data_IF_870545381471
#
_entry.id   IF_870545381471
#
_cell.length_a   1.000
_cell.length_b   1.000
_cell.length_c   1.000
_cell.angle_alpha   90.00
_cell.angle_beta   90.00
_cell.angle_gamma   90.00
#
_symmetry.space_group_name_H-M   'P 1'
#
loop_
_entity.id
_entity.type
_entity.pdbx_description
1 polymer ?
#
# COMPACT_ATOMS: atom_id res chain seq x y z
N UNK A 1 16.20 75.64 13.73
CA UNK A 1 15.64 74.49 12.59
C UNK A 1 16.08 72.81 13.24
N UNK A 2 14.92 72.49 13.23
CA UNK A 2 14.86 71.30 13.88
C UNK A 2 14.13 69.99 12.40
N UNK A 3 15.68 69.23 12.68
CA UNK A 3 15.59 68.05 11.05
C UNK A 3 14.76 66.87 12.08
N UNK A 4 13.12 66.56 11.04
CA UNK A 4 12.76 65.13 11.44
C UNK A 4 13.29 63.62 11.50
N UNK A 5 14.05 62.73 11.56
CA UNK A 5 14.30 61.70 11.75
C UNK A 5 13.57 60.94 10.67
N UNK A 6 12.87 60.68 9.57
CA UNK A 6 11.74 59.55 9.44
C UNK A 6 12.29 58.06 9.26
N UNK A 7 11.71 57.53 10.50
CA UNK A 7 11.95 56.03 10.53
C UNK A 7 11.15 55.37 9.22
N UNK A 8 11.92 54.15 9.29
CA UNK A 8 10.89 53.13 8.09
C UNK A 8 11.23 51.79 9.01
N UNK A 9 10.61 51.47 9.68
CA UNK A 9 10.29 50.19 10.25
C UNK A 9 9.60 48.93 9.52
N UNK A 10 10.56 48.01 8.53
CA UNK A 10 9.97 46.92 7.58
C UNK A 10 9.86 45.80 8.37
N UNK A 11 8.44 45.41 9.02
CA UNK A 11 8.45 45.18 9.64
C UNK A 11 7.56 43.48 8.60
N UNK A 12 8.69 42.68 8.73
CA UNK A 12 8.96 41.49 8.14
C UNK A 12 8.04 40.57 8.75
N UNK A 13 7.10 40.03 8.16
CA UNK A 13 5.95 39.09 8.64
C UNK A 13 6.87 37.90 8.10
N UNK A 14 7.30 37.63 8.85
CA UNK A 14 7.36 35.97 8.50
C UNK A 14 6.51 34.94 8.95
N UNK A 15 5.44 34.69 8.07
CA UNK A 15 4.36 33.26 8.49
C UNK A 15 5.63 32.12 8.58
N UNK A 16 6.04 31.57 9.48
CA UNK A 16 6.27 30.82 9.94
C UNK A 16 4.86 29.16 9.41
N UNK A 17 5.28 28.95 8.69
CA UNK A 17 4.21 27.42 8.02
C UNK A 17 4.73 26.49 8.98
N UNK A 18 3.91 26.06 10.28
CA UNK A 18 4.04 24.64 10.65
C UNK A 18 4.11 23.74 9.95
N UNK A 19 4.98 23.03 8.91
CA UNK A 19 4.79 21.71 8.60
C UNK A 19 4.81 20.68 9.37
N UNK A 20 3.34 20.24 10.17
CA UNK A 20 3.02 19.20 10.36
C UNK A 20 3.66 18.12 9.33
N UNK A 21 4.91 16.95 10.39
CA UNK A 21 5.35 15.94 9.48
C UNK A 21 4.06 15.20 9.75
N UNK A 22 3.16 14.29 9.18
CA UNK A 22 2.57 13.26 9.34
C UNK A 22 3.61 12.38 9.48
N UNK A 23 3.60 11.88 10.56
CA UNK A 23 4.63 10.70 11.22
C UNK A 23 3.34 9.21 10.07
N UNK A 24 4.25 8.46 9.44
CA UNK A 24 3.53 7.61 8.78
C UNK A 24 2.87 6.41 9.72
N UNK A 25 1.25 6.44 9.38
CA UNK A 25 0.21 5.87 10.82
C UNK A 25 0.48 4.24 10.08
N UNK A 26 0.62 3.58 11.49
CA UNK A 26 1.19 2.08 11.76
C UNK A 26 -0.72 1.36 12.38
N UNK A 27 -0.57 0.20 12.19
CA UNK A 27 -1.94 -0.68 12.34
C UNK A 27 -1.59 -0.50 13.91
N UNK A 28 -2.90 -0.16 14.54
CA UNK A 28 -3.27 -0.37 15.84
C UNK A 28 -3.74 -1.61 16.05
N UNK A 29 -2.26 -3.16 16.98
CA UNK A 29 -2.28 -4.07 16.91
C UNK A 29 -3.24 -4.28 18.64
N UNK A 30 -3.78 -4.88 18.86
CA UNK A 30 -4.27 -5.43 20.15
C UNK A 30 -3.77 -6.97 20.54
N UNK A 31 -3.46 -7.71 21.64
CA UNK A 31 -4.15 -8.60 22.03
C UNK A 31 -5.39 -9.20 21.85
N UNK A 32 -5.18 -10.36 21.70
CA UNK A 32 -7.13 -11.23 21.02
C UNK A 32 -7.62 -10.69 22.48
N UNK A 33 -7.25 -10.85 23.90
CA UNK A 33 -8.01 -10.79 25.11
C UNK A 33 -8.41 -8.90 25.14
N UNK A 34 -7.65 -7.93 24.58
CA UNK A 34 -7.60 -6.90 24.72
C UNK A 34 -8.64 -5.91 23.55
N UNK A 35 -8.63 -6.91 22.43
CA UNK A 35 -9.43 -6.67 21.73
C UNK A 35 -10.98 -7.33 22.02
N UNK A 36 -10.82 -8.47 22.73
CA UNK A 36 -12.51 -8.83 23.16
C UNK A 36 -12.98 -7.79 23.93
N UNK A 37 -12.24 -7.21 24.88
CA UNK A 37 -12.40 -6.67 25.74
C UNK A 37 -12.70 -5.27 25.53
N UNK A 38 -12.44 -4.41 24.04
CA UNK A 38 -12.93 -3.16 23.73
C UNK A 38 -14.18 -4.00 22.77
N UNK A 39 -13.79 -4.81 22.33
CA UNK A 39 -15.36 -5.16 21.64
C UNK A 39 -16.60 -5.33 22.34
N UNK A 40 -16.65 -5.81 23.64
CA UNK A 40 -17.67 -5.69 24.82
C UNK A 40 -18.34 -4.21 25.04
N UNK A 41 -17.24 -3.44 25.64
CA UNK A 41 -17.82 -1.89 25.75
C UNK A 41 -18.14 -1.14 24.55
N UNK A 42 -17.31 -1.20 23.51
CA UNK A 42 -17.54 -0.88 21.75
C UNK A 42 -17.34 -1.47 21.20
N UNK A 43 -19.04 -2.01 20.62
CA UNK A 43 -18.62 -3.42 19.20
C UNK A 43 -18.06 -2.80 17.99
N UNK A 44 -17.24 -3.46 17.60
CA UNK A 44 -16.23 -3.32 16.33
C UNK A 44 -15.89 -4.26 15.92
N UNK A 45 -16.19 -4.45 14.59
CA UNK A 45 -15.56 -6.09 13.60
C UNK A 45 -13.96 -6.06 14.21
N UNK A 46 -13.73 -7.49 13.73
CA UNK A 46 -12.57 -7.64 14.05
C UNK A 46 -11.49 -8.23 13.24
N UNK A 47 -10.44 -7.93 12.88
CA UNK A 47 -9.28 -8.33 12.13
C UNK A 47 -8.48 -9.60 12.96
N UNK A 48 -8.00 -10.47 12.37
CA UNK A 48 -7.01 -11.27 13.03
C UNK A 48 -6.08 -11.92 12.72
N UNK A 49 -4.60 -11.74 12.88
CA UNK A 49 -3.95 -11.99 11.30
C UNK A 49 -3.13 -13.27 12.38
N UNK A 50 -3.29 -14.57 11.76
CA UNK A 50 -3.08 -15.65 12.62
C UNK A 50 -1.35 -15.89 11.92
N UNK A 51 -0.11 -15.97 12.56
CA UNK A 51 0.72 -16.31 11.99
C UNK A 51 2.17 -16.77 12.88
N UNK A 52 3.35 -16.97 12.22
CA UNK A 52 4.65 -17.79 13.68
C UNK A 52 5.53 -16.88 13.46
N UNK A 53 6.72 -17.04 13.79
CA UNK A 53 7.94 -16.39 13.98
C UNK A 53 8.60 -16.61 13.37
N UNK A 54 8.15 -18.12 12.52
CA UNK A 54 9.40 -18.60 11.31
C UNK A 54 8.82 -18.44 10.04
N UNK A 55 7.55 -18.51 10.05
CA UNK A 55 7.02 -17.81 9.09
C UNK A 55 7.11 -16.63 7.91
N UNK A 56 7.84 -17.23 6.70
CA UNK A 56 8.57 -16.11 5.77
C UNK A 56 7.53 -15.31 5.57
N UNK A 57 6.06 -16.25 4.17
CA UNK A 57 5.31 -15.28 4.19
C UNK A 57 4.42 -14.47 5.00
N UNK A 58 4.32 -14.89 6.28
CA UNK A 58 3.59 -13.52 7.27
C UNK A 58 4.96 -12.37 7.45
N UNK A 59 5.92 -12.70 7.47
CA UNK A 59 6.83 -11.33 6.96
C UNK A 59 6.46 -10.55 6.00
N UNK A 60 6.44 -11.15 4.82
CA UNK A 60 6.09 -10.72 3.39
C UNK A 60 4.92 -9.52 3.57
N UNK A 61 3.96 -10.50 3.51
CA UNK A 61 2.59 -9.73 4.50
C UNK A 61 2.64 -8.66 5.05
N UNK A 62 3.37 -8.96 6.29
CA UNK A 62 3.67 -7.71 7.17
C UNK A 62 4.16 -6.46 6.22
N UNK A 63 5.09 -6.58 5.52
CA UNK A 63 5.79 -5.49 4.66
C UNK A 63 5.34 -4.78 3.46
N UNK A 64 4.52 -5.78 3.07
CA UNK A 64 3.79 -5.65 1.18
C UNK A 64 1.96 -5.23 1.58
N UNK A 65 1.47 -5.27 2.70
CA UNK A 65 0.12 -5.32 2.92
C UNK A 65 -0.43 -4.31 3.72
N UNK A 66 0.15 -5.12 4.94
CA UNK A 66 -0.47 -4.27 6.03
C UNK A 66 0.18 -3.03 7.02
N UNK A 67 1.50 -2.90 6.34
CA UNK A 67 2.31 -1.14 6.37
C UNK A 67 2.17 -0.03 4.63
N UNK A 68 1.09 -0.95 4.08
CA UNK A 68 0.66 -0.13 2.72
C UNK A 68 -0.55 0.49 3.66
N UNK A 69 -0.74 2.23 3.48
CA UNK A 69 -1.59 3.09 4.16
C UNK A 69 -3.03 3.00 3.82
N UNK A 70 -3.43 2.76 2.61
CA UNK A 70 -4.77 2.40 2.34
C UNK A 70 -5.18 1.21 3.32
N UNK A 71 -4.38 0.25 3.39
CA UNK A 71 -4.50 -0.95 4.36
C UNK A 71 -4.79 -0.73 5.81
N UNK A 72 -3.45 -0.25 6.19
CA UNK A 72 -3.48 0.80 7.52
C UNK A 72 -4.21 1.39 8.19
N UNK A 73 -4.99 2.19 7.44
CA UNK A 73 -6.20 3.75 7.32
C UNK A 73 -7.10 2.56 8.07
N UNK A 74 -7.49 1.97 6.54
CA UNK A 74 -9.16 1.26 6.68
C UNK A 74 -9.40 0.00 7.79
N UNK A 75 -7.76 -0.53 7.84
CA UNK A 75 -7.71 -1.48 9.45
C UNK A 75 -7.98 -0.95 10.31
N UNK A 76 -7.53 0.66 11.01
CA UNK A 76 -7.74 1.07 12.11
C UNK A 76 -9.13 1.62 12.27
N UNK A 77 -10.07 2.71 10.96
CA UNK A 77 -10.79 2.76 11.20
C UNK A 77 -12.00 1.51 11.56
N UNK A 78 -11.93 0.40 10.84
CA UNK A 78 -12.65 -0.43 10.93
C UNK A 78 -12.84 -1.60 12.05
N UNK A 79 -11.65 -2.00 12.53
CA UNK A 79 -11.73 -3.18 13.29
C UNK A 79 -10.50 -2.61 13.74
N UNK A 80 -11.04 -3.64 14.89
CA UNK A 80 -9.74 -3.90 16.11
C UNK A 80 -8.85 -5.33 15.21
N UNK A 81 -7.67 -4.54 15.20
CA UNK A 81 -6.65 -5.53 14.45
C UNK A 81 -5.82 -6.17 15.58
N UNK A 82 -5.73 -7.61 15.36
CA UNK A 82 -5.26 -8.77 16.38
C UNK A 82 -4.20 -9.62 15.70
N UNK A 83 -3.06 -9.49 16.33
CA UNK A 83 -1.66 -10.25 15.84
C UNK A 83 -1.41 -11.51 16.88
N UNK A 84 -2.07 -12.85 16.23
CA UNK A 84 -2.22 -13.95 17.07
C UNK A 84 -1.08 -14.56 16.66
N UNK A 85 -0.52 -14.71 17.25
CA UNK A 85 0.86 -16.12 17.18
C UNK A 85 0.25 -17.54 17.86
N UNK A 86 0.05 -18.28 16.26
CA UNK A 86 -0.80 -19.43 16.72
C UNK A 86 0.15 -20.36 17.29
N UNK A 87 1.46 -20.16 17.54
CA UNK A 87 2.68 -21.38 18.48
C UNK A 87 2.97 -20.21 20.16
N UNK A 88 1.54 -19.33 20.22
CA UNK A 88 1.66 -18.93 21.79
C UNK A 88 1.63 -20.07 23.00
N UNK A 89 2.41 -19.89 24.07
CA UNK A 89 2.37 -20.87 25.12
C UNK A 89 0.79 -20.67 26.41
N UNK A 90 0.82 -19.91 26.39
CA UNK A 90 0.16 -19.05 27.69
C UNK A 90 -1.20 -19.89 27.19
N UNK A 91 -2.45 -19.44 28.04
CA UNK A 91 -3.47 -20.21 28.04
C UNK A 91 -4.67 -19.04 27.68
N UNK A 92 -5.80 -18.70 27.07
CA UNK A 92 -6.71 -18.06 26.20
C UNK A 92 -8.40 -18.35 26.91
N UNK A 93 -8.62 -17.67 27.60
CA UNK A 93 -10.25 -17.97 27.89
C UNK A 93 -11.10 -16.85 27.50
N UNK A 94 -11.92 -17.88 26.05
CA UNK A 94 -12.61 -17.39 25.81
C UNK A 94 -14.40 -17.93 25.54
N UNK A 95 -15.43 -17.26 24.86
CA UNK A 95 -16.47 -17.66 25.39
C UNK A 95 -17.30 -18.66 26.38
N UNK A 96 -16.57 -18.67 27.49
CA UNK A 96 -16.26 -19.72 28.71
C UNK A 96 -15.75 -21.27 28.37
N UNK A 97 -14.74 -20.97 26.64
CA UNK A 97 -14.07 -22.34 26.68
C UNK A 97 -12.19 -21.61 27.24
N UNK A 98 -11.46 -22.66 27.22
CA UNK A 98 -9.87 -22.68 28.07
C UNK A 98 -9.42 -23.22 26.52
N UNK A 99 -8.60 -22.65 25.89
CA UNK A 99 -7.73 -22.56 24.80
C UNK A 99 -6.23 -22.75 25.58
N UNK A 100 -5.77 -23.77 25.34
CA UNK A 100 -3.90 -23.94 25.41
C UNK A 100 -3.43 -23.84 23.97
N UNK A 101 -2.26 -24.20 24.29
CA UNK A 101 -1.25 -25.03 23.83
C UNK A 101 -1.00 -26.30 23.96
N UNK A 102 -1.32 -27.40 23.42
CA UNK A 102 -1.40 -28.64 24.06
C UNK A 102 0.60 -29.20 24.10
N UNK A 103 0.87 -28.70 23.41
CA UNK A 103 2.55 -29.13 23.72
C UNK A 103 3.45 -28.09 23.17
N UNK A 104 3.40 -27.08 24.33
CA UNK A 104 4.25 -25.88 24.50
C UNK A 104 5.75 -25.68 24.69
N UNK A 105 6.09 -26.67 24.65
CA UNK A 105 7.60 -27.25 24.52
C UNK A 105 7.91 -27.99 22.53
N UNK A 106 6.71 -28.91 22.42
CA UNK A 106 6.83 -29.06 20.82
C UNK A 106 6.90 -28.37 19.76
N UNK A 107 7.59 -28.81 18.59
CA UNK A 107 8.54 -28.31 17.57
C UNK A 107 6.82 -27.62 17.04
N UNK A 108 6.72 -26.93 16.53
CA UNK A 108 5.51 -25.90 16.04
C UNK A 108 4.37 -26.61 16.13
N UNK A 109 3.64 -26.42 17.71
CA UNK A 109 2.81 -26.97 17.56
C UNK A 109 1.77 -26.12 18.32
N UNK A 110 0.65 -25.83 17.60
CA UNK A 110 -0.24 -25.01 17.24
C UNK A 110 -1.38 -24.85 18.47
N UNK A 111 -1.56 -23.41 19.08
CA UNK A 111 -2.69 -23.30 19.92
C UNK A 111 -4.11 -23.53 19.95
N UNK A 112 -5.04 -23.57 20.62
CA UNK A 112 -6.32 -24.52 20.43
C UNK A 112 -6.92 -23.05 19.63
N UNK A 113 -6.54 -22.17 20.04
CA UNK A 113 -7.41 -20.64 20.06
C UNK A 113 -7.33 -20.84 18.32
N UNK A 114 -6.37 -20.67 17.79
CA UNK A 114 -5.58 -20.42 16.44
C UNK A 114 -6.24 -21.71 15.78
N UNK A 115 -5.76 -23.08 16.21
CA UNK A 115 -6.42 -24.10 15.34
C UNK A 115 -8.07 -24.31 15.27
N UNK A 116 -8.76 -23.77 16.60
CA UNK A 116 -10.42 -23.97 16.23
C UNK A 116 -11.00 -22.43 15.34
N UNK A 117 -10.42 -21.47 15.15
CA UNK A 117 -10.77 -20.70 14.08
C UNK A 117 -10.77 -21.03 12.59
N UNK A 118 -9.09 -22.14 12.65
CA UNK A 118 -9.14 -22.67 11.40
C UNK A 118 -9.75 -23.63 11.12
N UNK A 119 -10.49 -24.05 11.87
CA UNK A 119 -11.11 -25.27 11.64
C UNK A 119 -10.07 -27.14 11.42
N UNK A 120 -9.19 -26.32 12.26
CA UNK A 120 -8.35 -27.32 12.78
C UNK A 120 -7.09 -27.67 11.37
N UNK A 121 -7.51 -26.84 10.15
CA UNK A 121 -6.47 -27.02 9.34
C UNK A 121 -5.37 -25.84 9.11
N UNK A 122 -4.30 -26.01 9.98
CA UNK A 122 -3.57 -25.24 9.75
C UNK A 122 -2.51 -24.36 8.85
N UNK A 123 -2.88 -22.65 8.42
CA UNK A 123 -2.45 -22.49 7.13
C UNK A 123 -1.69 -21.29 7.64
N UNK A 124 -0.01 -20.53 7.19
CA UNK A 124 -0.27 -19.31 7.20
C UNK A 124 0.64 -18.75 5.69
N UNK A 125 0.54 -17.23 6.12
CA UNK A 125 -0.32 -16.22 6.98
C UNK A 125 -1.89 -17.17 6.75
N UNK A 126 -3.00 -16.75 7.88
CA UNK A 126 -4.39 -16.69 8.19
C UNK A 126 -4.56 -15.85 8.28
N UNK A 127 -5.74 -15.00 7.93
CA UNK A 127 -6.54 -13.76 7.96
C UNK A 127 -8.50 -14.62 8.85
N UNK A 128 -8.65 -13.84 9.55
CA UNK A 128 -9.96 -14.14 10.18
C UNK A 128 -10.74 -12.81 10.22
N UNK A 129 -11.73 -12.52 10.04
CA UNK A 129 -12.85 -11.51 9.74
C UNK A 129 -13.74 -12.06 10.98
N UNK A 130 -14.06 -10.95 12.18
CA UNK A 130 -14.98 -11.63 13.41
C UNK A 130 -16.18 -10.38 12.91
N UNK A 131 -17.57 -10.61 13.29
CA UNK A 131 -18.63 -9.39 13.23
C UNK A 131 -18.29 -8.99 15.09
N UNK A 132 -18.69 -7.69 15.19
CA UNK A 132 -19.55 -6.95 16.22
C UNK A 132 -19.89 -8.12 18.01
N UNK A 133 -19.81 -9.43 17.34
CA UNK A 133 -20.75 -10.31 18.14
C UNK A 133 -19.77 -11.55 18.50
N UNK A 134 -18.29 -10.99 17.72
CA UNK A 134 -17.24 -12.21 17.98
C UNK A 134 -17.73 -13.70 17.19
N UNK A 135 -18.52 -13.52 15.66
CA UNK A 135 -18.58 -14.64 14.86
C UNK A 135 -17.68 -14.42 13.93
N UNK A 136 -17.13 -15.81 13.27
CA UNK A 136 -16.46 -16.28 12.21
C UNK A 136 -17.43 -15.19 11.14
N UNK A 137 -16.93 -14.41 10.36
CA UNK A 137 -17.61 -14.11 8.71
C UNK A 137 -17.07 -14.67 7.61
N UNK A 138 -15.60 -14.72 7.95
CA UNK A 138 -14.97 -15.32 6.81
C UNK A 138 -13.22 -15.57 7.29
N UNK A 139 -12.79 -16.99 6.71
CA UNK A 139 -11.09 -16.76 6.71
C UNK A 139 -10.90 -16.96 5.57
N UNK A 140 -9.64 -16.76 5.37
CA UNK A 140 -8.54 -16.42 4.54
C UNK A 140 -7.44 -17.09 4.49
N UNK A 141 -6.97 -18.08 3.73
CA UNK A 141 -5.47 -19.19 4.16
C UNK A 141 -4.47 -18.77 3.32
N UNK A 142 -4.20 -17.69 2.59
CA UNK A 142 -4.08 -17.30 2.01
C UNK A 142 -2.92 -15.86 2.28
N UNK A 143 -1.94 -15.36 1.61
CA UNK A 143 -0.86 -14.26 1.78
C UNK A 143 -2.45 -13.53 0.63
N UNK A 144 -2.46 -12.09 0.99
CA UNK A 144 -3.09 -11.37 -0.12
C UNK A 144 -2.14 -9.86 -0.13
N UNK A 145 -1.85 -9.35 -1.07
CA UNK A 145 -1.34 -8.13 -1.47
C UNK A 145 -2.84 -7.17 -1.07
N UNK A 146 -2.12 -6.18 -1.11
CA UNK A 146 -2.86 -4.58 -0.61
C UNK A 146 -4.20 -4.85 -2.21
N UNK A 147 -3.86 -4.93 -2.89
CA UNK A 147 -4.89 -4.73 -4.08
C UNK A 147 -6.27 -5.88 -3.59
N UNK A 148 -5.75 -7.07 -3.63
CA UNK A 148 -6.64 -8.27 -2.88
C UNK A 148 -7.74 -8.18 -1.58
N UNK A 149 -6.97 -7.80 -0.77
CA UNK A 149 -7.22 -7.56 0.47
C UNK A 149 -7.94 -6.31 0.97
N UNK A 150 -7.66 -5.58 0.21
CA UNK A 150 -8.53 -4.33 0.29
C UNK A 150 -9.89 -4.12 -0.10
N UNK A 151 -10.30 -4.92 -0.93
CA UNK A 151 -12.01 -5.71 -1.59
C UNK A 151 -12.53 -6.34 -0.22
N UNK A 152 -12.12 -7.34 0.35
CA UNK A 152 -12.75 -8.09 1.29
C UNK A 152 -12.70 -7.23 2.59
N UNK A 153 -11.67 -6.58 2.63
CA UNK A 153 -11.85 -5.57 3.92
C UNK A 153 -12.97 -4.73 4.11
N UNK A 154 -13.53 -3.96 2.84
CA UNK A 154 -14.23 -2.87 2.23
C UNK A 154 -15.80 -3.65 2.59
N UNK A 155 -15.85 -5.35 2.09
CA UNK A 155 -16.95 -5.94 1.69
C UNK A 155 -17.33 -6.22 2.94
N UNK A 156 -16.68 -6.60 4.11
CA UNK A 156 -16.94 -6.85 5.64
C UNK A 156 -17.08 -5.79 6.29
N UNK A 157 -16.16 -4.72 6.04
CA UNK A 157 -16.84 -3.21 6.82
C UNK A 157 -18.01 -2.69 6.65
N UNK A 158 -18.72 -2.91 5.39
CA UNK A 158 -19.89 -1.96 4.99
C UNK A 158 -20.82 -3.19 5.09
N UNK A 159 -20.92 -4.60 5.79
CA UNK A 159 -21.79 -5.90 5.93
C UNK A 159 -22.53 -6.03 4.49
N UNK A 160 -21.58 -6.56 3.57
CA UNK A 160 -22.02 -6.96 2.41
C UNK A 160 -22.56 -7.96 2.33
N UNK A 161 -21.89 -9.19 2.96
CA UNK A 161 -21.95 -10.32 3.19
C UNK A 161 -23.29 -11.07 3.16
N UNK A 162 -24.35 -10.21 2.90
CA UNK A 162 -25.47 -10.90 3.72
C UNK A 162 -26.23 -10.91 2.52
N UNK A 163 -26.57 -9.59 1.53
CA UNK A 163 -27.02 -9.30 0.91
C UNK A 163 -26.47 -9.23 -1.00
N UNK A 164 -25.21 -9.19 -0.88
CA UNK A 164 -24.52 -9.37 -1.88
C UNK A 164 -23.21 -10.48 -2.16
N UNK A 165 -22.93 -10.94 -3.15
CA UNK A 165 -21.77 -12.19 -3.12
C UNK A 165 -20.47 -11.43 -3.43
N UNK A 166 -19.35 -12.05 -2.66
CA UNK A 166 -18.32 -11.44 -2.88
C UNK A 166 -17.61 -11.04 -4.00
N UNK A 167 -17.87 -12.69 -5.21
CA UNK A 167 -17.43 -12.21 -6.74
C UNK A 167 -18.09 -10.78 -7.05
N UNK A 168 -19.49 -10.75 -6.85
CA UNK A 168 -20.26 -9.03 -7.50
C UNK A 168 -19.71 -8.52 -7.07
N UNK A 169 -19.47 -8.00 -5.91
CA UNK A 169 -18.36 -7.13 -5.32
C UNK A 169 -17.19 -6.95 -5.86
N UNK A 170 -16.23 -7.94 -5.69
CA UNK A 170 -15.22 -7.52 -6.40
C UNK A 170 -14.95 -7.14 -7.90
N UNK A 171 -16.00 -7.41 -8.26
CA UNK A 171 -16.22 -6.63 -10.27
C UNK A 171 -16.42 -5.71 -10.24
N UNK A 172 -17.21 -4.33 -9.22
CA UNK A 172 -17.69 -3.12 -8.80
C UNK A 172 -16.65 -2.58 -8.17
N UNK A 173 -15.66 -3.32 -7.44
CA UNK A 173 -14.76 -2.54 -6.71
C UNK A 173 -13.82 -1.86 -7.20
N UNK A 174 -12.97 -0.98 -6.71
CA UNK A 174 -11.71 -0.63 -7.77
C UNK A 174 -10.99 0.66 -6.46
N UNK A 175 -9.60 -0.88 -6.04
CA UNK A 175 -9.18 -0.70 -4.94
C UNK A 175 -8.35 0.57 -4.77
N UNK A 176 -7.85 1.43 -4.36
CA UNK A 176 -7.19 2.51 -3.88
C UNK A 176 -5.71 1.90 -3.89
N UNK A 177 -5.67 0.55 -3.13
CA UNK A 177 -4.25 0.25 -3.03
C UNK A 177 -3.22 -0.34 -3.95
N UNK A 178 -4.37 -0.56 -5.41
CA UNK A 178 -3.44 -0.67 -6.76
C UNK A 178 -2.59 0.46 -7.23
N UNK A 179 -3.35 1.16 -6.53
CA UNK A 179 -2.25 2.80 -6.82
C UNK A 179 -0.89 3.08 -6.20
N UNK A 180 -0.89 2.25 -5.29
CA UNK A 180 0.24 2.45 -4.12
C UNK A 180 1.24 1.54 -4.13
N UNK A 181 1.36 0.23 -5.42
CA UNK A 181 2.54 -0.58 -5.59
C UNK A 181 3.49 0.20 -5.80
N UNK A 182 3.70 1.52 -6.35
CA UNK A 182 5.03 2.04 -7.18
C UNK A 182 5.55 2.77 -5.55
N UNK A 183 4.94 3.07 -4.36
CA UNK A 183 5.83 3.48 -3.41
C UNK A 183 6.37 2.78 -2.28
N UNK A 184 6.26 1.29 -2.41
CA UNK A 184 7.25 0.44 -1.17
C UNK A 184 8.65 0.04 -1.59
N UNK A 185 8.69 -0.56 -3.30
CA UNK A 185 10.24 -0.94 -3.32
C UNK A 185 11.04 0.36 -3.79
N UNK A 186 12.48 0.39 -3.64
CA UNK A 186 13.42 1.90 -3.62
C UNK A 186 13.07 2.12 -5.30
N UNK A 187 12.87 1.02 -6.12
CA UNK A 187 12.24 1.18 -7.69
C UNK A 187 10.83 0.47 -8.11
N UNK A 188 10.25 1.09 -8.67
CA UNK A 188 8.57 0.74 -9.10
C UNK A 188 8.50 1.15 -10.77
N UNK A 189 8.24 0.21 -11.63
CA UNK A 189 7.81 0.37 -13.26
C UNK A 189 6.10 0.47 -13.25
N UNK A 190 5.79 1.82 -14.02
CA UNK A 190 4.79 1.97 -14.57
C UNK A 190 4.64 1.53 -15.91
N UNK A 191 3.94 0.22 -15.41
CA UNK A 191 3.33 -0.22 -16.50
C UNK A 191 2.57 -0.46 -17.78
N UNK A 192 1.85 0.42 -17.08
CA UNK A 192 0.14 1.15 -17.45
C UNK A 192 0.48 2.44 -18.05
N UNK A 193 1.61 3.14 -17.89
CA UNK A 193 2.17 4.42 -18.78
C UNK A 193 2.60 4.12 -20.33
N UNK A 194 1.60 4.58 -21.30
CA UNK A 194 1.66 4.14 -22.64
C UNK A 194 1.51 5.23 -23.73
N UNK A 195 2.79 4.83 -24.28
CA UNK A 195 3.08 6.28 -25.30
C UNK A 195 2.41 5.95 -26.84
N UNK A 196 2.12 7.15 -27.90
CA UNK A 196 1.50 6.53 -28.90
C UNK A 196 2.80 6.26 -29.64
N UNK A 197 2.27 5.56 -30.45
CA UNK A 197 3.76 4.87 -31.56
C UNK A 197 4.58 6.21 -32.39
N UNK A 198 5.64 5.90 -32.02
CA UNK A 198 6.72 7.18 -32.10
C UNK A 198 6.79 8.41 -31.69
N UNK A 199 5.61 8.70 -30.94
CA UNK A 199 5.37 10.03 -30.30
C UNK A 199 5.66 10.15 -28.87
N UNK A 200 6.02 11.30 -28.09
CA UNK A 200 6.28 11.64 -26.42
C UNK A 200 4.40 11.98 -26.34
N UNK A 201 3.91 11.95 -26.64
CA UNK A 201 2.42 11.47 -26.25
C UNK A 201 1.95 10.15 -25.49
N UNK A 202 1.31 10.66 -24.23
CA UNK A 202 0.16 9.40 -23.53
C UNK A 202 -0.57 9.39 -24.03
N UNK A 203 -0.96 7.63 -23.96
CA UNK A 203 -2.45 7.40 -24.17
C UNK A 203 -3.20 7.63 -23.04
N UNK A 204 -4.41 7.50 -23.74
CA UNK A 204 -5.81 8.31 -22.21
C UNK A 204 -5.69 7.27 -21.31
N UNK A 205 -5.88 5.90 -21.36
CA UNK A 205 -5.68 4.70 -20.01
C UNK A 205 -3.91 4.74 -19.59
N UNK A 206 -3.49 5.94 -19.68
CA UNK A 206 -2.04 5.91 -19.16
C UNK A 206 -2.58 6.98 -17.99
N UNK A 207 -3.05 8.00 -18.18
CA UNK A 207 -3.68 8.54 -17.02
C UNK A 207 -3.69 8.23 -15.11
N UNK A 208 -4.46 7.21 -15.53
CA UNK A 208 -4.56 6.25 -14.23
C UNK A 208 -3.96 6.14 -13.35
N UNK A 209 -2.45 5.39 -14.11
CA UNK A 209 -1.36 4.94 -13.42
C UNK A 209 -0.29 6.29 -12.50
N UNK A 210 -0.67 7.31 -13.41
CA UNK A 210 0.26 8.77 -13.34
C UNK A 210 -0.70 9.59 -12.49
N UNK A 211 -1.72 9.61 -12.54
CA UNK A 211 -2.95 9.82 -11.16
C UNK A 211 -2.41 9.28 -9.59
N UNK A 212 -2.26 8.19 -9.82
CA UNK A 212 -2.01 7.14 -8.88
C UNK A 212 -0.48 7.37 -8.49
N UNK A 213 0.36 7.66 -9.62
CA UNK A 213 1.60 7.78 -8.82
C UNK A 213 1.81 9.44 -8.26
N UNK A 214 1.04 10.55 -8.39
CA UNK A 214 0.69 11.62 -7.90
C UNK A 214 0.09 11.71 -6.56
N UNK A 215 -0.78 10.65 -6.24
CA UNK A 215 -1.22 10.54 -4.85
C UNK A 215 -0.08 9.93 -4.23
N UNK A 216 0.72 8.91 -4.27
CA UNK A 216 1.81 8.34 -4.12
C UNK A 216 2.65 9.49 -2.87
N UNK A 217 3.10 10.38 -4.29
CA UNK A 217 3.90 12.08 -3.70
C UNK A 217 3.33 12.86 -2.84
N UNK A 218 1.86 13.12 -3.15
CA UNK A 218 1.07 14.06 -2.47
C UNK A 218 1.07 13.49 -0.63
N UNK A 219 0.82 12.04 -0.27
CA UNK A 219 0.95 11.78 0.76
C UNK A 219 1.93 11.07 1.53
N UNK A 220 3.25 11.20 0.77
CA UNK A 220 4.72 10.90 0.81
C UNK A 220 5.21 12.67 0.49
N UNK A 221 5.22 13.40 1.35
CA UNK A 221 5.61 14.96 1.10
C UNK A 221 6.80 14.88 1.14
N UNK A 222 8.05 14.22 2.12
CA UNK A 222 9.36 14.15 1.87
C UNK A 222 9.69 12.92 0.81
N UNK A 223 9.28 12.17 0.08
CA UNK A 223 9.65 11.31 -0.96
C UNK A 223 9.82 12.05 -2.58
N UNK A 224 11.56 11.65 -2.71
CA UNK A 224 12.07 12.10 -3.98
C UNK A 224 11.84 11.06 -4.91
N UNK A 225 11.96 11.39 -5.92
CA UNK A 225 12.12 10.52 -7.43
C UNK A 225 12.66 10.88 -8.44
N UNK A 226 13.25 9.63 -8.94
CA UNK A 226 13.80 9.90 -10.76
C UNK A 226 13.02 9.14 -11.60
N UNK A 227 12.65 9.77 -12.45
CA UNK A 227 11.72 9.60 -13.81
C UNK A 227 12.84 8.92 -14.53
N UNK A 228 12.85 7.78 -15.25
CA UNK A 228 13.49 6.85 -15.95
C UNK A 228 12.65 6.76 -17.11
N UNK A 229 13.11 6.98 -18.49
CA UNK A 229 12.56 6.04 -19.43
C UNK A 229 13.34 5.13 -20.10
N UNK A 230 13.01 4.22 -20.64
CA UNK A 230 13.14 3.32 -21.46
C UNK A 230 12.16 3.15 -23.05
N UNK A 231 12.85 3.09 -24.13
CA UNK A 231 12.26 2.71 -25.24
C UNK A 231 12.97 1.19 -25.68
N UNK A 232 11.98 1.12 -27.00
CA UNK A 232 12.62 0.12 -27.82
C UNK A 232 13.55 0.19 -28.70
N UNK A 233 13.91 -0.14 -29.45
CA UNK A 233 15.70 -0.09 -29.63
C UNK A 233 15.06 0.18 -31.54
N UNK A 234 15.10 1.64 -31.89
CA UNK A 234 14.74 1.84 -33.17
C UNK A 234 15.30 3.38 -33.29
N UNK A 235 16.49 2.72 -34.44
CA UNK A 235 17.85 3.46 -34.66
C UNK A 235 18.64 3.83 -33.76
N UNK A 236 19.38 4.92 -34.16
CA UNK A 236 20.81 5.68 -33.16
C UNK A 236 20.40 5.42 -31.67
N UNK A 237 21.71 5.31 -30.97
CA UNK A 237 21.95 5.56 -29.45
C UNK A 237 21.63 7.08 -29.22
N UNK A 238 21.98 7.64 -29.95
CA UNK A 238 21.54 8.99 -29.49
C UNK A 238 19.94 9.58 -29.87
N UNK A 239 19.36 9.06 -30.59
CA UNK A 239 17.83 9.48 -31.58
C UNK A 239 17.04 8.87 -30.04
N UNK A 240 17.71 7.18 -29.86
CA UNK A 240 16.88 6.65 -28.64
C UNK A 240 17.00 6.93 -27.48
N UNK A 241 18.45 7.80 -26.98
CA UNK A 241 18.82 8.85 -25.77
C UNK A 241 17.76 9.90 -25.59
N UNK A 242 17.81 10.61 -26.81
CA UNK A 242 16.83 12.02 -27.39
C UNK A 242 15.04 11.48 -26.90
N UNK A 243 14.87 10.98 -27.68
CA UNK A 243 13.23 10.34 -27.40
C UNK A 243 12.77 9.70 -26.29
N UNK A 244 13.49 9.22 -25.84
CA UNK A 244 13.16 8.34 -23.77
C UNK A 244 13.80 9.81 -23.14
N UNK A 245 14.20 10.89 -23.33
CA UNK A 245 14.31 11.83 -22.39
C UNK A 245 12.71 12.34 -22.36
N UNK A 246 12.49 12.57 -23.96
CA UNK A 246 11.35 13.76 -23.85
C UNK A 246 10.24 12.75 -23.79
N UNK A 247 10.21 11.41 -23.34
CA UNK A 247 9.31 10.65 -22.70
C UNK A 247 9.24 10.68 -21.15
N UNK A 248 10.12 10.69 -20.69
CA UNK A 248 10.62 11.06 -19.11
C UNK A 248 10.61 12.68 -18.87
N UNK A 249 10.31 13.28 -19.88
CA UNK A 249 10.34 14.60 -19.21
C UNK A 249 8.66 14.76 -19.62
N UNK A 250 7.63 14.24 -20.13
CA UNK A 250 6.11 14.31 -20.42
C UNK A 250 5.68 14.06 -18.90
N UNK A 251 6.16 12.96 -18.34
CA UNK A 251 5.68 12.44 -16.95
C UNK A 251 5.90 13.30 -16.07
N UNK A 252 7.20 13.92 -16.01
CA UNK A 252 7.78 14.77 -15.24
C UNK A 252 6.80 16.25 -14.96
N UNK A 253 6.62 16.81 -16.52
CA UNK A 253 5.94 18.10 -16.64
C UNK A 253 4.23 17.69 -16.54
N UNK A 254 3.87 16.94 -16.11
CA UNK A 254 2.67 15.94 -15.64
C UNK A 254 2.39 15.98 -14.42
N UNK A 255 3.44 15.36 -13.72
CA UNK A 255 3.51 15.47 -12.04
C UNK A 255 3.00 16.85 -11.91
N UNK A 256 4.39 18.01 -12.43
CA UNK A 256 4.79 19.39 -12.07
C UNK A 256 3.04 19.94 -12.24
N UNK A 257 2.17 19.41 -13.28
CA UNK A 257 1.05 20.14 -13.39
C UNK A 257 0.02 19.99 -12.46
N UNK A 258 0.30 18.83 -12.06
CA UNK A 258 -0.54 18.03 -10.36
C UNK A 258 -0.26 18.52 -9.28
N UNK A 259 1.20 19.97 -8.90
CA UNK A 259 1.47 20.39 -8.38
C UNK A 259 2.37 19.54 -7.19
N UNK A 260 3.07 18.57 -7.89
CA UNK A 260 4.08 18.09 -7.12
C UNK A 260 5.66 18.69 -7.44
N UNK A 261 6.17 19.09 -6.43
CA UNK A 261 7.01 19.73 -6.36
C UNK A 261 8.83 19.95 -7.21
N UNK A 262 9.06 20.75 -8.10
CA UNK A 262 9.98 19.94 -8.88
C UNK A 262 11.69 19.29 -8.30
N UNK A 263 11.63 19.92 -6.89
CA UNK A 263 12.70 20.44 -6.34
C UNK A 263 12.78 18.42 -5.73
N UNK A 264 11.29 17.95 -6.23
CA UNK A 264 11.83 16.50 -5.31
C UNK A 264 11.59 15.46 -6.57
N UNK A 265 11.76 16.21 -7.72
CA UNK A 265 11.69 15.47 -8.85
C UNK A 265 12.63 15.66 -9.82
N UNK A 266 13.15 14.14 -10.70
CA UNK A 266 13.96 14.37 -12.00
C UNK A 266 13.64 13.31 -12.71
N UNK A 267 14.36 13.53 -13.82
CA UNK A 267 13.97 12.68 -15.36
C UNK A 267 15.52 12.41 -15.98
N UNK A 268 15.64 11.37 -16.51
CA UNK A 268 16.74 11.25 -17.33
C UNK A 268 15.92 10.12 -18.36
N UNK A 269 15.94 9.98 -19.58
CA UNK A 269 16.09 8.83 -20.41
C UNK A 269 17.03 7.93 -20.81
N UNK A 270 17.24 6.57 -20.55
CA UNK A 270 18.45 5.85 -20.96
C UNK A 270 18.38 5.34 -21.92
N UNK A 271 17.58 5.31 -23.18
CA UNK A 271 17.34 4.93 -24.79
C UNK A 271 16.94 3.70 -24.50
N UNK A 272 17.52 2.52 -25.21
CA UNK A 272 16.75 1.34 -25.06
C UNK A 272 17.52 0.40 -24.03
N UNK A 273 16.94 -0.74 -23.52
CA UNK A 273 17.28 -1.71 -22.32
C UNK A 273 17.74 -3.02 -22.67
N UNK A 274 18.16 -3.68 -22.94
CA UNK A 274 18.78 -5.07 -23.82
C UNK A 274 18.13 -6.06 -22.46
N UNK A 275 18.28 -5.86 -21.20
CA UNK A 275 18.03 -6.69 -20.02
C UNK A 275 16.38 -6.73 -19.71
N UNK A 276 15.01 -5.65 -19.81
CA UNK A 276 13.95 -5.46 -19.42
C UNK A 276 12.99 -6.12 -21.44
N UNK A 277 12.05 -6.69 -20.84
CA UNK A 277 10.95 -7.21 -22.08
C UNK A 277 9.93 -7.46 -21.39
N UNK A 278 8.63 -7.12 -21.76
CA UNK A 278 7.05 -7.21 -21.54
C UNK A 278 6.39 -6.86 -22.54
N UNK A 279 4.94 -7.19 -22.08
CA UNK A 279 4.25 -7.65 -23.15
C UNK A 279 2.82 -6.04 -22.79
N UNK A 280 2.75 -5.21 -23.84
CA UNK A 280 2.01 -4.03 -24.17
C UNK A 280 0.99 -4.43 -25.29
N UNK A 281 -0.35 -4.74 -25.13
CA UNK A 281 -1.33 -5.13 -25.94
C UNK A 281 -0.87 -6.15 -27.10
N UNK A 282 -0.99 -6.95 -26.22
CA UNK A 282 -0.47 -8.57 -26.98
C UNK A 282 1.21 -8.31 -27.96
N UNK A 283 1.74 -7.17 -27.44
CA UNK A 283 3.44 -6.76 -28.14
C UNK A 283 4.10 -6.78 -27.18
N UNK A 284 5.05 -7.75 -27.73
CA UNK A 284 6.46 -7.49 -26.73
C UNK A 284 7.16 -5.95 -26.89
N UNK A 285 7.50 -5.97 -25.95
CA UNK A 285 8.13 -4.84 -26.05
C UNK A 285 9.07 -4.32 -24.87
N UNK A 286 10.21 -3.67 -25.16
CA UNK A 286 10.97 -3.19 -23.94
C UNK A 286 10.95 -1.77 -23.57
N UNK A 287 10.08 -0.89 -23.92
CA UNK A 287 9.36 0.20 -23.41
C UNK A 287 9.05 -0.07 -21.65
N UNK A 288 9.38 0.72 -20.73
CA UNK A 288 9.11 0.91 -19.42
C UNK A 288 9.52 2.23 -19.13
N UNK A 289 9.31 2.71 -17.92
CA UNK A 289 8.64 4.16 -17.05
C UNK A 289 9.20 3.45 -15.52
N UNK A 290 10.31 3.42 -15.02
CA UNK A 290 10.81 3.34 -14.38
C UNK A 290 10.84 4.17 -12.80
N UNK A 291 10.53 4.44 -11.76
CA UNK A 291 10.37 5.35 -11.25
C UNK A 291 11.20 4.62 -10.34
N UNK A 292 12.55 5.66 -9.63
CA UNK A 292 13.81 5.31 -8.44
C UNK A 292 13.47 6.11 -7.81
N UNK A 293 13.08 5.65 -6.38
CA UNK A 293 12.45 6.57 -4.90
C UNK A 293 14.36 7.18 -4.69
N UNK A 294 14.54 8.58 -4.33
CA UNK A 294 15.68 8.97 -3.73
C UNK A 294 15.48 8.79 -2.57
N UNK A 295 17.06 8.22 -1.07
CA UNK A 295 16.64 8.94 0.11
C UNK A 295 17.26 10.15 0.17
#
# INVERSE_FOLDING_TARGET
>A
MKKYLLTTLILSFFTTYLVSGQSEEKIKWYSFEDAVKLNKDNPKKMFIDIYTSWCGWCKVLDRETFSNPVITKKMNESFYAVKLNAERKDTVIFNGYTFVNPNPNGMRSPHELASSMLGGKMSYPSMIFLDENTKIITTIQSFLKPVDLEPVMEYVAQNKYPTMKYDSFKLTYKPESDKIIIITSKTGILNKVIFNDGLATLKENSYTQLDSMVNVMTLNTAMKIKINAYIDETGSTEKNKSFSTQRAKVIYDYFLSKKIDAARMSFNGYGYSPTFSTYIDGKKTSQKIEIIKVE
#
